data_IF_792136314940
#
_entry.id   IF_792136314940
#
_cell.length_a   1.000
_cell.length_b   1.000
_cell.length_c   1.000
_cell.angle_alpha   90.00
_cell.angle_beta   90.00
_cell.angle_gamma   90.00
#
_symmetry.space_group_name_H-M   'P 1'
#
loop_
_entity.id
_entity.type
_entity.pdbx_description
1 polymer ?
#
# COMPACT_ATOMS: atom_id res chain seq x y z
N UNK A 1 1.19 -2.76 -4.18
CA UNK A 1 1.66 -1.14 -3.90
C UNK A 1 1.60 -1.05 -2.44
N UNK A 2 2.35 -0.65 -1.47
CA UNK A 2 2.59 -0.12 0.09
C UNK A 2 1.12 0.59 -0.26
N UNK A 3 0.22 0.34 1.25
CA UNK A 3 -1.08 1.31 1.15
C UNK A 3 -1.24 2.10 2.43
N UNK A 4 -1.69 3.65 2.47
CA UNK A 4 -1.94 3.76 3.92
C UNK A 4 -2.68 3.00 4.36
N UNK A 5 -2.73 3.29 5.84
CA UNK A 5 -3.43 2.57 6.97
C UNK A 5 -3.16 0.95 7.26
N UNK A 6 -2.12 0.61 6.42
CA UNK A 6 -1.49 -0.84 6.30
C UNK A 6 -0.30 -1.04 7.20
N UNK A 7 0.31 -2.02 7.68
CA UNK A 7 1.64 -1.78 8.70
C UNK A 7 2.55 -1.85 7.09
N UNK A 8 2.31 -2.16 6.03
CA UNK A 8 3.02 -1.76 4.92
C UNK A 8 2.75 -0.54 4.57
N UNK A 9 2.52 0.37 5.31
CA UNK A 9 2.39 2.08 4.83
C UNK A 9 4.16 2.09 4.72
N UNK A 10 5.12 2.21 5.74
CA UNK A 10 6.52 2.55 5.49
C UNK A 10 7.36 1.94 4.77
N UNK A 11 6.78 0.83 4.27
CA UNK A 11 7.36 -0.42 3.15
C UNK A 11 7.91 0.75 1.93
N UNK A 12 9.17 0.74 1.20
CA UNK A 12 9.66 0.91 -0.15
C UNK A 12 8.66 -0.12 -1.14
N UNK A 13 8.27 1.08 -2.15
CA UNK A 13 7.69 0.64 -3.42
C UNK A 13 8.60 -0.29 -4.38
N UNK A 14 8.59 -1.46 -4.56
CA UNK A 14 9.85 -1.97 -5.73
C UNK A 14 9.72 -0.82 -6.99
N UNK A 15 10.79 -0.54 -7.65
CA UNK A 15 10.87 -0.18 -8.98
C UNK A 15 10.22 -0.79 -9.59
N UNK A 16 9.52 -0.15 -11.44
CA UNK A 16 8.26 -0.80 -11.96
C UNK A 16 9.84 -2.00 -12.84
N UNK A 17 10.80 -1.86 -13.26
CA UNK A 17 12.00 -2.64 -14.34
C UNK A 17 11.92 -3.65 -13.31
N UNK A 18 12.22 -3.60 -12.32
CA UNK A 18 12.22 -4.90 -11.47
C UNK A 18 10.91 -5.35 -10.80
N UNK A 19 10.20 -5.13 -10.65
CA UNK A 19 8.52 -5.81 -11.17
C UNK A 19 8.24 -6.40 -12.45
N UNK A 20 8.47 -5.72 -13.50
CA UNK A 20 8.51 -6.65 -14.69
C UNK A 20 8.87 -7.34 -14.88
N UNK A 21 10.16 -7.38 -14.30
CA UNK A 21 11.80 -8.18 -14.48
C UNK A 21 11.00 -9.36 -13.70
N UNK A 22 10.70 -9.52 -12.52
CA UNK A 22 10.13 -10.74 -11.50
C UNK A 22 9.45 -10.90 -12.09
N UNK A 23 8.43 -10.42 -12.65
CA UNK A 23 6.85 -11.23 -13.11
C UNK A 23 7.41 -12.02 -14.78
N UNK A 24 8.16 -11.67 -15.45
CA UNK A 24 8.55 -12.11 -16.51
C UNK A 24 9.25 -13.51 -16.21
N UNK A 25 10.16 -13.82 -14.74
CA UNK A 25 10.88 -14.71 -15.20
C UNK A 25 10.12 -15.84 -13.69
N UNK A 26 9.06 -15.10 -13.42
CA UNK A 26 7.56 -15.91 -12.42
C UNK A 26 6.72 -16.54 -13.70
N UNK A 27 6.65 -15.65 -14.97
CA UNK A 27 6.03 -16.59 -16.11
C UNK A 27 6.68 -17.35 -16.73
N UNK A 28 7.97 -17.12 -17.06
CA UNK A 28 7.95 -17.98 -17.71
C UNK A 28 8.38 -19.32 -16.82
N UNK A 29 9.06 -19.67 -15.68
CA UNK A 29 9.07 -20.66 -14.37
C UNK A 29 7.51 -21.74 -14.82
N UNK A 30 6.61 -20.58 -14.69
CA UNK A 30 4.97 -21.28 -14.96
C UNK A 30 5.06 -21.94 -16.04
N UNK A 31 5.40 -21.30 -17.44
CA UNK A 31 5.47 -21.90 -18.50
C UNK A 31 5.90 -22.84 -18.86
N UNK A 32 7.03 -22.98 -18.19
CA UNK A 32 7.88 -24.64 -18.65
C UNK A 32 7.53 -25.85 -18.48
N UNK A 33 6.38 -25.97 -17.78
CA UNK A 33 5.60 -26.70 -17.97
C UNK A 33 4.19 -26.82 -18.61
N UNK A 34 4.22 -26.89 -19.67
CA UNK A 34 2.37 -26.93 -20.14
C UNK A 34 1.00 -27.30 -19.65
N UNK A 35 1.47 -28.51 -19.09
CA UNK A 35 0.27 -29.28 -18.27
C UNK A 35 0.07 -28.43 -17.15
N UNK A 36 0.94 -27.89 -16.42
CA UNK A 36 0.66 -27.03 -15.58
C UNK A 36 -0.08 -25.66 -15.33
N UNK A 37 0.80 -25.18 -16.60
CA UNK A 37 0.55 -23.42 -16.67
C UNK A 37 -0.65 -23.43 -17.44
N UNK A 38 -1.21 -24.57 -18.44
CA UNK A 38 -2.81 -24.37 -18.59
C UNK A 38 -4.06 -24.19 -17.50
N UNK A 39 -3.16 -24.40 -16.08
CA UNK A 39 -4.63 -24.55 -14.98
C UNK A 39 -3.83 -23.64 -14.19
N UNK A 40 -3.03 -22.86 -14.40
CA UNK A 40 -3.05 -21.65 -13.51
C UNK A 40 -2.98 -19.89 -14.26
N UNK A 41 -4.33 -19.67 -13.77
CA UNK A 41 -4.78 -18.11 -13.89
C UNK A 41 -3.69 -17.47 -13.68
N UNK A 42 -3.11 -16.38 -13.99
CA UNK A 42 -1.75 -15.36 -13.71
C UNK A 42 -2.31 -14.27 -13.87
N UNK A 43 -2.54 -13.67 -12.76
CA UNK A 43 -3.62 -12.32 -12.66
C UNK A 43 -1.90 -11.24 -12.24
N UNK A 44 -1.62 -10.27 -13.21
CA UNK A 44 -0.67 -8.96 -12.29
C UNK A 44 -1.54 -8.15 -12.47
N UNK A 45 -0.63 -6.83 -12.06
CA UNK A 45 -0.24 -5.55 -12.23
C UNK A 45 0.79 -4.91 -12.54
N UNK A 46 0.90 -4.67 -13.78
CA UNK A 46 1.93 -3.64 -14.47
C UNK A 46 2.92 -2.97 -13.94
N UNK A 47 4.50 -2.88 -13.61
CA UNK A 47 5.40 -2.05 -13.36
C UNK A 47 4.86 -0.78 -12.97
N UNK A 48 4.94 0.12 -14.30
CA UNK A 48 4.36 1.54 -14.58
C UNK A 48 3.21 2.05 -14.03
N UNK A 49 1.91 1.73 -14.24
CA UNK A 49 0.35 1.73 -13.45
C UNK A 49 1.14 1.44 -11.91
N UNK A 50 1.42 0.52 -11.52
CA UNK A 50 1.63 0.49 -10.15
C UNK A 50 2.59 1.08 -9.24
N UNK A 51 3.64 2.17 -10.21
CA UNK A 51 4.14 3.04 -9.76
C UNK A 51 2.91 4.57 -9.36
N UNK A 52 2.25 4.86 -10.96
CA UNK A 52 1.38 5.59 -10.38
C UNK A 52 0.19 5.47 -9.29
N UNK A 53 -0.35 4.24 -9.32
CA UNK A 53 -0.75 4.11 -8.30
C UNK A 53 -0.43 4.60 -6.92
N UNK A 54 1.23 3.95 -6.79
CA UNK A 54 1.72 4.32 -5.66
C UNK A 54 1.65 5.96 -5.32
N UNK A 55 1.91 7.00 -5.99
CA UNK A 55 2.37 8.08 -5.91
C UNK A 55 0.62 8.48 -5.34
N UNK A 56 -0.60 7.98 -6.20
CA UNK A 56 -1.76 8.16 -5.61
C UNK A 56 -2.14 8.11 -4.55
N UNK A 57 -1.88 6.98 -4.01
CA UNK A 57 -1.70 6.23 -2.79
C UNK A 57 -1.29 6.85 -1.80
N UNK A 58 -0.02 7.44 -2.21
CA UNK A 58 0.34 7.96 -0.82
C UNK A 58 1.08 9.48 -1.19
N UNK A 59 0.43 9.92 -1.61
CA UNK A 59 0.49 11.23 -2.17
C UNK A 59 -0.06 11.97 -1.24
N UNK A 60 0.52 13.72 -1.10
CA UNK A 60 -0.20 14.46 -0.48
C UNK A 60 -0.63 16.10 -1.28
N UNK A 61 -1.35 17.01 -0.98
CA UNK A 61 -1.75 17.81 -1.26
C UNK A 61 -0.87 18.57 -2.29
N UNK A 62 0.24 18.36 -2.77
CA UNK A 62 1.25 18.79 -3.69
C UNK A 62 0.47 17.65 -4.90
N UNK A 63 0.53 16.11 -5.04
CA UNK A 63 0.05 15.27 -6.16
C UNK A 63 -1.11 15.81 -7.03
N UNK A 64 -2.25 16.43 -5.90
CA UNK A 64 -3.26 17.45 -6.31
C UNK A 64 -2.77 18.13 -7.79
N UNK A 65 -1.77 18.69 -7.57
CA UNK A 65 -1.82 19.72 -9.20
C UNK A 65 -0.57 18.89 -10.01
N UNK A 66 0.02 17.46 -9.86
CA UNK A 66 -0.20 16.46 -10.69
C UNK A 66 -1.06 16.14 -11.64
N UNK A 67 -1.98 15.67 -11.09
CA UNK A 67 -3.36 15.28 -11.25
C UNK A 67 -3.65 16.15 -12.46
N UNK A 68 -3.78 17.66 -12.12
CA UNK A 68 -4.39 18.97 -12.57
C UNK A 68 -3.55 18.78 -14.14
N UNK A 69 -2.23 18.50 -13.63
CA UNK A 69 -1.29 18.62 -14.63
C UNK A 69 -1.29 17.10 -16.13
N UNK A 70 -1.41 16.05 -15.15
CA UNK A 70 -2.07 15.57 -16.21
C UNK A 70 -3.58 15.36 -17.33
N UNK A 71 -4.56 15.79 -16.70
CA UNK A 71 -5.49 16.30 -17.09
C UNK A 71 -5.52 17.66 -18.24
N UNK A 72 -4.63 18.54 -18.10
CA UNK A 72 -4.66 19.60 -18.99
C UNK A 72 -4.00 19.19 -20.20
N UNK A 73 -2.79 18.11 -19.79
CA UNK A 73 -1.82 17.64 -21.14
C UNK A 73 -3.38 16.39 -21.58
N UNK A 74 -4.44 16.33 -21.60
CA UNK A 74 -5.26 15.28 -21.72
C UNK A 74 -5.55 13.67 -21.43
N UNK A 75 -4.53 13.79 -20.15
CA UNK A 75 -5.18 12.39 -19.14
C UNK A 75 -6.61 12.13 -18.60
N UNK A 76 -7.63 11.36 -19.72
CA UNK A 76 -8.34 10.88 -19.10
C UNK A 76 -8.60 9.56 -19.09
N UNK A 77 -9.42 8.68 -18.57
CA UNK A 77 -9.71 7.32 -18.57
C UNK A 77 -8.40 6.54 -18.57
N UNK A 78 -7.27 6.93 -17.71
CA UNK A 78 -6.21 6.49 -17.70
C UNK A 78 -6.57 5.08 -16.32
N UNK A 79 -7.45 4.73 -16.21
CA UNK A 79 -7.87 3.99 -14.92
C UNK A 79 -8.17 2.03 -16.27
N UNK A 80 -8.13 2.39 -17.64
CA UNK A 80 -7.76 0.90 -18.47
C UNK A 80 -6.67 1.52 -19.57
N UNK A 81 -5.74 0.64 -19.57
CA UNK A 81 -4.91 0.36 -19.98
C UNK A 81 -4.67 0.47 -21.50
N UNK A 82 -5.74 1.06 -22.53
CA UNK A 82 -5.51 1.96 -23.95
C UNK A 82 -5.04 2.94 -23.82
N UNK A 83 -5.71 3.63 -22.67
CA UNK A 83 -5.38 4.82 -22.61
C UNK A 83 -4.14 5.53 -21.83
N UNK A 84 -4.18 4.82 -20.58
CA UNK A 84 -2.42 4.96 -19.91
C UNK A 84 -1.31 5.43 -20.36
N UNK A 85 -1.13 6.80 -19.75
CA UNK A 85 0.00 6.98 -20.20
C UNK A 85 1.28 7.27 -19.59
N UNK A 86 2.57 6.30 -19.15
CA UNK A 86 3.47 6.67 -18.28
C UNK A 86 4.21 7.65 -18.09
N UNK A 87 4.21 8.05 -19.55
CA UNK A 87 5.49 9.35 -19.74
C UNK A 87 4.59 10.61 -19.52
N UNK A 88 3.44 10.38 -20.10
CA UNK A 88 3.05 11.65 -19.16
C UNK A 88 2.74 12.00 -18.08
N UNK A 89 2.64 11.02 -17.01
CA UNK A 89 2.30 11.07 -15.80
C UNK A 89 3.71 11.61 -15.25
N UNK A 90 4.69 11.34 -15.93
CA UNK A 90 6.42 11.37 -15.10
C UNK A 90 6.47 12.74 -15.79
N UNK A 91 6.29 13.35 -17.01
CA UNK A 91 6.21 14.80 -17.36
C UNK A 91 5.17 15.60 -16.49
N UNK A 92 4.38 15.39 -15.82
CA UNK A 92 3.35 16.33 -15.38
C UNK A 92 4.25 16.28 -13.92
N UNK A 93 4.84 14.94 -13.12
CA UNK A 93 5.78 15.18 -12.11
C UNK A 93 6.58 16.39 -12.40
N UNK A 94 7.50 15.98 -12.90
CA UNK A 94 8.44 17.01 -13.60
C UNK A 94 7.88 18.39 -13.31
N UNK A 95 6.94 18.75 -13.77
CA UNK A 95 6.42 20.14 -14.19
C UNK A 95 5.98 20.23 -12.51
N UNK A 96 4.62 19.92 -12.29
CA UNK A 96 4.30 20.00 -10.98
C UNK A 96 4.73 20.20 -9.78
N UNK A 97 6.15 19.45 -9.62
CA UNK A 97 6.97 19.09 -8.53
C UNK A 97 8.31 19.74 -8.52
N UNK A 98 8.66 20.73 -9.56
CA UNK A 98 9.49 21.20 -9.94
C UNK A 98 10.78 22.42 -8.84
N UNK A 99 9.47 23.28 -8.68
CA UNK A 99 9.84 23.75 -7.52
C UNK A 99 9.83 23.33 -5.71
N UNK A 100 9.47 21.98 -5.88
CA UNK A 100 9.41 21.39 -4.72
C UNK A 100 10.66 19.94 -4.17
N UNK A 101 10.45 20.15 -2.65
CA UNK A 101 11.65 19.39 -2.44
C UNK A 101 11.12 17.59 -2.62
N UNK A 102 10.73 17.37 -3.54
CA UNK A 102 10.29 16.01 -3.82
C UNK A 102 9.29 15.54 -5.37
N UNK A 103 9.80 14.23 -5.52
CA UNK A 103 9.99 13.77 -7.08
C UNK A 103 8.51 12.36 -6.54
N UNK A 104 8.82 11.60 -7.82
CA UNK A 104 7.99 10.74 -8.19
C UNK A 104 8.77 9.46 -7.57
N UNK A 105 9.91 9.22 -7.30
CA UNK A 105 11.08 8.48 -6.56
C UNK A 105 10.76 8.79 -5.20
N UNK A 106 10.59 10.10 -4.53
CA UNK A 106 10.09 10.56 -3.10
C UNK A 106 8.81 10.12 -2.55
N UNK A 107 7.89 9.88 -3.64
CA UNK A 107 6.45 9.41 -3.15
C UNK A 107 6.45 7.50 -2.93
N UNK A 108 7.11 7.32 -3.65
CA UNK A 108 7.53 6.07 -4.37
C UNK A 108 8.34 4.93 -3.86
N UNK A 109 9.78 5.10 -3.80
CA UNK A 109 10.45 3.59 -4.44
C UNK A 109 10.89 4.06 -2.70
N UNK A 110 11.27 4.94 -2.29
CA UNK A 110 11.89 5.20 -1.10
C UNK A 110 11.24 4.79 -0.08
N UNK A 111 12.55 3.94 1.56
CA UNK A 111 11.81 3.98 2.59
C UNK A 111 11.39 4.68 3.32
N UNK A 112 10.77 4.77 4.61
CA UNK A 112 9.93 5.53 5.10
C UNK A 112 10.37 5.27 6.37
N UNK A 113 10.55 6.37 7.56
CA UNK A 113 10.99 6.08 8.99
C UNK A 113 9.84 6.26 9.50
N UNK A 114 9.59 5.60 10.90
CA UNK A 114 8.74 5.51 12.07
C UNK A 114 8.61 7.14 12.19
N UNK A 115 9.16 7.43 12.55
CA UNK A 115 8.89 9.12 12.56
C UNK A 115 8.88 10.05 12.05
N UNK A 116 8.03 10.04 10.52
CA UNK A 116 8.03 10.35 9.56
C UNK A 116 6.36 10.66 9.20
N UNK A 117 5.91 11.93 8.97
CA UNK A 117 4.84 12.64 9.15
C UNK A 117 4.35 12.06 7.85
N UNK A 118 3.10 11.12 7.93
CA UNK A 118 2.83 10.72 7.03
C UNK A 118 1.45 11.21 6.17
N UNK A 119 1.17 11.63 4.75
CA UNK A 119 0.10 12.68 4.87
C UNK A 119 -1.28 12.22 4.66
N UNK A 120 -1.25 11.03 5.06
CA UNK A 120 -3.18 10.12 5.42
C UNK A 120 -3.10 10.03 6.92
N UNK A 121 -2.03 10.57 8.03
CA UNK A 121 -2.22 10.52 9.27
C UNK A 121 -3.47 10.94 10.25
N UNK A 122 -3.62 11.95 9.28
CA UNK A 122 -4.62 13.11 9.85
C UNK A 122 -5.85 12.07 9.54
N UNK A 123 -6.09 11.49 8.56
CA UNK A 123 -7.42 10.49 8.08
C UNK A 123 -7.51 9.28 9.61
N UNK A 124 -8.23 8.90 10.20
CA UNK A 124 -8.51 7.98 10.99
C UNK A 124 -9.38 6.32 10.72
N UNK A 125 -8.64 5.35 10.37
CA UNK A 125 -8.77 4.12 10.12
C UNK A 125 -9.23 3.24 11.24
N UNK A 126 -9.26 3.72 12.56
CA UNK A 126 -9.77 3.20 13.95
C UNK A 126 -7.99 1.98 14.12
N UNK A 127 -7.01 2.54 13.38
CA UNK A 127 -5.71 1.57 13.91
C UNK A 127 -5.10 2.41 14.49
N UNK A 128 -4.66 1.72 15.74
CA UNK A 128 -3.83 2.77 16.50
C UNK A 128 -2.05 2.82 15.40
N UNK A 129 -1.63 4.03 15.30
CA UNK A 129 0.22 3.88 14.65
C UNK A 129 0.65 3.13 15.21
N UNK A 130 1.08 2.98 16.23
CA UNK A 130 2.32 2.41 16.88
C UNK A 130 2.00 0.71 16.83
N UNK A 131 0.80 0.69 16.67
CA UNK A 131 -0.03 -1.17 16.32
C UNK A 131 0.88 -1.33 14.97
N UNK A 132 0.40 -0.39 14.11
CA UNK A 132 0.64 -1.09 12.66
C UNK A 132 2.26 -0.82 12.35
N UNK A 133 3.17 -0.08 13.28
CA UNK A 133 4.42 0.46 13.07
C UNK A 133 4.94 -1.54 13.61
N UNK A 134 4.76 -1.83 14.95
CA UNK A 134 4.80 -2.96 15.47
C UNK A 134 4.65 -3.93 14.38
N UNK A 135 3.77 -4.20 14.08
CA UNK A 135 2.77 -5.67 12.94
C UNK A 135 4.06 -4.91 11.88
N UNK A 136 4.52 -4.06 11.31
CA UNK A 136 5.70 -3.54 10.29
C UNK A 136 6.78 -4.71 10.54
N UNK A 137 7.42 -4.31 11.95
CA UNK A 137 8.42 -5.29 12.21
C UNK A 137 8.47 -6.24 12.20
N UNK A 138 7.29 -6.89 12.81
CA UNK A 138 7.16 -8.47 12.90
C UNK A 138 6.77 -9.03 11.57
N UNK A 139 6.28 -8.34 10.69
CA UNK A 139 6.21 -8.60 9.30
C UNK A 139 7.77 -8.85 8.48
N UNK A 140 8.41 -8.00 8.76
CA UNK A 140 10.02 -8.05 8.40
C UNK A 140 10.92 -9.25 9.04
N UNK A 141 10.19 -9.48 9.98
CA UNK A 141 10.85 -10.35 10.69
C UNK A 141 10.31 -11.99 10.40
N UNK A 142 9.59 -11.99 9.53
CA UNK A 142 8.74 -13.05 9.33
C UNK A 142 7.60 -14.00 10.28
N UNK A 143 7.29 -13.12 11.33
CA UNK A 143 6.07 -13.07 12.56
C UNK A 143 5.16 -12.94 11.60
N UNK A 144 4.20 -13.74 12.12
CA UNK A 144 2.55 -13.45 11.81
C UNK A 144 1.95 -13.07 12.89
N UNK A 145 0.96 -12.31 12.59
CA UNK A 145 -0.36 -11.91 13.72
C UNK A 145 -1.58 -12.92 13.60
N UNK A 146 -1.94 -13.60 14.40
CA UNK A 146 -2.97 -14.61 15.07
C UNK A 146 -4.03 -13.95 14.63
N UNK A 147 -4.80 -15.00 14.32
CA UNK A 147 -6.60 -14.34 14.36
C UNK A 147 -7.25 -14.07 15.82
N UNK A 148 -7.16 -12.57 16.06
CA UNK A 148 -7.52 -12.09 17.17
C UNK A 148 -8.98 -12.84 17.63
N UNK A 149 -9.62 -13.69 17.16
CA UNK A 149 -11.00 -13.90 17.61
C UNK A 149 -10.70 -15.08 18.17
N UNK A 150 -9.50 -16.16 18.40
CA UNK A 150 -9.58 -17.20 18.74
C UNK A 150 -7.99 -16.89 19.79
N UNK A 151 -7.46 -16.10 20.11
CA UNK A 151 -6.59 -15.78 20.43
C UNK A 151 -6.89 -14.54 21.52
N UNK A 152 -5.96 -14.15 22.66
CA UNK A 152 -6.11 -12.73 23.20
C UNK A 152 -5.78 -11.83 22.49
N UNK A 153 -6.81 -10.44 22.39
CA UNK A 153 -6.99 -9.10 21.73
C UNK A 153 -5.72 -8.46 21.59
N UNK A 154 -5.20 -8.16 20.38
CA UNK A 154 -3.62 -7.17 20.08
C UNK A 154 -3.37 -5.53 20.41
N UNK A 155 -4.56 -5.35 21.05
CA UNK A 155 -5.01 -3.55 21.24
C UNK A 155 -4.73 -2.88 20.37
N UNK A 156 -5.22 -3.62 18.60
CA UNK A 156 -5.46 -2.97 16.97
C UNK A 156 -5.38 -1.42 17.49
N UNK A 157 -7.00 -1.39 17.97
CA UNK A 157 -7.58 0.04 18.52
C UNK A 157 -8.82 -0.11 17.85
N UNK A 158 -9.00 -0.92 16.68
CA UNK A 158 -10.36 -0.64 16.20
C UNK A 158 -11.60 -1.53 16.87
N UNK A 159 -11.77 -2.29 17.66
CA UNK A 159 -12.87 -2.72 18.30
C UNK A 159 -13.79 -1.57 19.45
N UNK A 160 -12.67 -0.96 20.46
CA UNK A 160 -13.16 0.16 21.06
C UNK A 160 -13.08 1.66 20.27
N UNK A 161 -12.63 2.17 18.62
CA UNK A 161 -12.67 3.41 18.50
C UNK A 161 -14.23 3.18 18.09
N UNK A 162 -14.46 1.68 17.24
CA UNK A 162 -15.33 1.43 16.62
C UNK A 162 -16.92 1.17 17.79
N UNK A 163 -16.69 1.36 18.42
CA UNK A 163 -17.52 1.00 20.01
C UNK A 163 -18.33 -0.05 19.57
N UNK A 164 -16.95 -1.31 18.98
CA UNK A 164 -17.54 -2.85 19.00
C UNK A 164 -17.25 -3.74 19.84
N UNK A 165 -18.10 -4.63 20.32
CA UNK A 165 -17.45 -5.67 21.48
C UNK A 165 -16.69 -6.83 20.45
N UNK A 166 -15.38 -7.24 21.76
CA UNK A 166 -14.44 -8.07 21.40
C UNK A 166 -15.26 -9.34 21.15
N UNK A 167 -16.16 -9.99 20.41
CA UNK A 167 -16.62 -11.43 20.21
C UNK A 167 -15.04 -12.33 19.65
N UNK A 168 -14.20 -12.53 20.88
CA UNK A 168 -13.45 -14.17 20.72
C UNK A 168 -14.06 -14.97 20.97
N UNK A 169 -13.77 -15.94 20.54
CA UNK A 169 -14.47 -17.15 20.87
C UNK A 169 -14.01 -18.13 22.20
N UNK A 170 -14.66 -18.54 22.54
CA UNK A 170 -14.51 -19.88 23.46
C UNK A 170 -13.20 -19.34 24.47
N UNK A 171 -12.72 -18.39 24.96
CA UNK A 171 -11.21 -18.46 25.53
C UNK A 171 -11.21 -19.03 27.01
N UNK A 172 -12.75 -19.07 27.72
CA UNK A 172 -12.78 -19.59 29.32
C UNK A 172 -12.34 -18.42 30.06
N UNK A 173 -11.88 -16.93 29.28
CA UNK A 173 -11.38 -16.06 29.73
C UNK A 173 -12.41 -14.48 29.96
N UNK A 174 -13.16 -14.02 31.05
CA UNK A 174 -13.61 -13.23 30.98
C UNK A 174 -12.44 -11.72 30.95
N UNK A 175 -12.56 -11.09 29.33
CA UNK A 175 -11.99 -9.70 29.25
C UNK A 175 -12.12 -8.71 29.77
N UNK A 176 -11.22 -7.79 30.40
CA UNK A 176 -11.91 -6.74 30.79
C UNK A 176 -12.05 -5.43 29.62
N UNK A 177 -13.17 -4.94 30.01
CA UNK A 177 -13.25 -3.66 28.46
C UNK A 177 -11.95 -3.11 28.56
N UNK A 178 -11.62 -3.06 27.67
CA UNK A 178 -10.59 -1.73 26.66
C UNK A 178 -10.94 -0.62 26.50
N UNK A 179 -10.98 0.98 27.62
CA UNK A 179 -11.24 1.90 27.94
C UNK A 179 -9.86 2.60 26.96
N UNK A 180 -10.59 3.10 25.83
CA UNK A 180 -9.57 4.26 25.05
C UNK A 180 -9.08 5.62 25.94
N UNK A 181 -8.28 5.76 26.12
CA UNK A 181 -7.73 6.67 27.51
C UNK A 181 -6.99 7.48 26.51
#
# INVERSE_FOLDING_TARGET
>A
VPKPHTPFQWASQLDHETTDHRLQLLRDEVRKDKQFGRAIGFRYHDGKPGIIEGLLSRGDRRVGRVIEEVWRDGGRFDGWSEHFSYDRWIAACERALADEPVDLDWYTVREREYAEVLPWEHLDSGLDRDWLWEDWQDAVNGVEVDDCRWTPCFDCGVCPEMGTEIQIGPTGKQLLPLSVV
#
